data_IF_569789561646
#
_entry.id   IF_569789561646
#
_cell.length_a   1.000
_cell.length_b   1.000
_cell.length_c   1.000
_cell.angle_alpha   90.00
_cell.angle_beta   90.00
_cell.angle_gamma   90.00
#
_symmetry.space_group_name_H-M   'P 1'
#
loop_
_entity.id
_entity.type
_entity.pdbx_description
1 polymer ?
#
# COMPACT_ATOMS: atom_id res chain seq x y z
N UNK A 1 -5.86 -32.35 44.72
CA UNK A 1 -5.98 -31.46 44.33
C UNK A 1 -5.05 -30.11 43.98
N UNK A 2 -4.77 -29.87 42.79
CA UNK A 2 -4.08 -28.49 42.41
C UNK A 2 -3.95 -27.46 41.89
N UNK A 3 -4.60 -26.53 42.48
CA UNK A 3 -5.15 -24.92 42.23
C UNK A 3 -3.99 -24.73 40.98
N UNK A 4 -4.99 -24.22 40.20
CA UNK A 4 -4.21 -23.34 38.76
C UNK A 4 -4.67 -22.06 39.26
N UNK A 5 -3.45 -21.11 39.91
CA UNK A 5 -3.64 -20.13 39.18
C UNK A 5 -4.07 -19.36 38.67
N UNK A 6 -5.22 -18.59 37.65
CA UNK A 6 -5.49 -18.21 36.18
C UNK A 6 -4.99 -16.39 36.81
N UNK A 7 -4.15 -16.67 35.40
CA UNK A 7 -3.22 -15.88 34.94
C UNK A 7 -3.80 -14.18 35.10
N UNK A 8 -3.43 -13.40 35.20
CA UNK A 8 -4.30 -12.24 35.33
C UNK A 8 -4.37 -11.37 34.03
N UNK A 9 -5.60 -10.64 34.11
CA UNK A 9 -6.11 -9.98 32.88
C UNK A 9 -4.78 -8.94 32.34
N UNK A 10 -4.12 -9.04 31.26
CA UNK A 10 -3.45 -7.87 30.96
C UNK A 10 -4.62 -6.81 30.27
N UNK A 11 -4.46 -5.90 30.98
CA UNK A 11 -5.65 -5.05 30.58
C UNK A 11 -4.77 -4.30 29.49
N UNK A 12 -4.88 -4.54 28.33
CA UNK A 12 -4.75 -3.73 26.79
C UNK A 12 -5.51 -2.31 26.78
N UNK A 13 -4.23 -1.65 27.59
CA UNK A 13 -4.59 -0.31 27.44
C UNK A 13 -4.82 0.15 26.00
N UNK A 14 -6.27 0.91 25.79
CA UNK A 14 -6.80 1.48 24.76
C UNK A 14 -6.11 2.68 24.11
N UNK A 15 -5.66 2.26 23.03
CA UNK A 15 -4.73 3.38 22.42
C UNK A 15 -5.43 5.45 22.50
N UNK A 16 -4.51 6.28 23.25
CA UNK A 16 -4.86 7.34 23.14
C UNK A 16 -5.23 8.05 21.41
N UNK A 17 -6.42 8.96 21.32
CA UNK A 17 -6.62 9.11 20.17
C UNK A 17 -5.31 10.53 19.74
N UNK A 18 -5.03 10.70 18.49
CA UNK A 18 -4.12 12.23 18.13
C UNK A 18 -4.76 13.17 18.09
N UNK A 19 -4.49 14.24 18.16
CA UNK A 19 -5.17 15.82 18.17
C UNK A 19 -6.37 15.78 17.08
N UNK A 20 -6.12 15.08 16.34
CA UNK A 20 -7.28 14.98 15.09
C UNK A 20 -8.47 14.41 15.39
N UNK A 21 -8.21 13.88 16.52
CA UNK A 21 -9.44 12.47 16.73
C UNK A 21 -8.80 11.20 16.12
N UNK A 22 -8.14 11.22 15.75
CA UNK A 22 -7.81 9.10 15.01
C UNK A 22 -6.74 9.04 16.15
N UNK A 23 -7.06 7.50 15.99
CA UNK A 23 -5.83 6.42 16.18
C UNK A 23 -4.23 7.10 15.84
N UNK A 24 -3.41 6.56 16.36
CA UNK A 24 -2.16 6.77 15.83
C UNK A 24 -2.11 5.63 14.88
N UNK A 25 -1.39 5.65 13.57
CA UNK A 25 -0.98 5.15 12.60
C UNK A 25 -0.83 3.82 12.90
N UNK A 26 0.33 3.56 14.14
CA UNK A 26 0.90 2.26 14.98
C UNK A 26 0.01 1.19 15.51
N UNK A 27 -1.21 1.64 15.72
CA UNK A 27 -2.30 1.23 16.24
C UNK A 27 -3.34 0.96 15.56
N UNK A 28 -3.10 1.34 13.90
CA UNK A 28 -4.04 1.10 12.55
C UNK A 28 -3.73 -0.36 12.80
N UNK A 29 -5.32 -1.29 12.52
CA UNK A 29 -4.69 -2.58 11.64
C UNK A 29 -4.63 -2.58 10.63
N UNK A 30 -3.40 -3.87 9.96
CA UNK A 30 -3.02 -3.56 9.02
C UNK A 30 -3.88 -4.30 8.03
N UNK A 31 -4.36 -3.73 7.22
CA UNK A 31 -5.81 -4.22 5.94
C UNK A 31 -5.68 -5.83 5.29
N UNK A 32 -5.91 -6.42 5.76
CA UNK A 32 -6.16 -7.91 5.39
C UNK A 32 -7.32 -8.35 4.60
N UNK A 33 -7.40 -7.81 3.45
CA UNK A 33 -8.28 -7.96 2.72
C UNK A 33 -8.04 -9.81 1.77
N UNK A 34 -9.03 -10.87 1.94
CA UNK A 34 -9.24 -11.72 1.39
C UNK A 34 -8.97 -12.19 -0.02
N UNK A 35 -7.88 -12.92 -0.46
CA UNK A 35 -7.40 -13.46 -1.53
C UNK A 35 -8.23 -14.50 -1.92
N UNK A 36 -8.10 -14.35 -3.31
CA UNK A 36 -8.15 -15.46 -4.28
C UNK A 36 -7.37 -17.05 -4.46
N UNK A 37 -7.34 -17.96 -4.81
CA UNK A 37 -6.84 -19.11 -4.91
C UNK A 37 -5.60 -18.66 -6.17
N UNK A 38 -5.81 -17.71 -6.52
CA UNK A 38 -4.86 -16.84 -7.84
C UNK A 38 -4.27 -16.19 -7.44
N UNK A 39 -4.12 -15.62 -6.37
CA UNK A 39 -3.28 -14.56 -5.68
C UNK A 39 -3.93 -12.68 -6.08
N UNK A 40 -5.32 -12.76 -6.92
CA UNK A 40 -6.14 -11.40 -7.07
C UNK A 40 -6.64 -11.46 -5.21
N UNK A 41 -6.68 -9.84 -4.83
CA UNK A 41 -6.39 -9.68 -3.69
C UNK A 41 -8.49 -9.01 -3.97
N UNK A 42 -8.87 -9.14 -3.17
CA UNK A 42 -10.35 -8.54 -2.87
C UNK A 42 -10.43 -7.38 -2.36
N UNK A 43 -10.19 -5.87 -3.19
CA UNK A 43 -9.97 -4.77 -2.25
C UNK A 43 -11.20 -4.31 -2.15
N UNK A 44 -11.19 -3.33 -0.79
CA UNK A 44 -12.35 -2.90 -0.20
C UNK A 44 -12.31 -1.65 -0.17
N UNK A 45 -12.74 -0.54 -1.11
CA UNK A 45 -12.60 0.62 -0.77
C UNK A 45 -13.32 1.39 0.36
N UNK A 46 -12.28 2.66 0.96
CA UNK A 46 -12.51 3.50 1.88
C UNK A 46 -13.33 4.48 1.07
N UNK A 47 -12.87 4.67 0.37
CA UNK A 47 -13.91 6.22 -0.87
C UNK A 47 -14.24 5.37 -1.75
N UNK A 48 -15.74 4.44 -1.77
CA UNK A 48 -16.40 3.83 -2.76
C UNK A 48 -16.74 4.76 -3.71
N UNK A 49 -17.04 5.69 -3.99
CA UNK A 49 -17.71 7.03 -4.96
C UNK A 49 -16.50 7.15 -5.80
N UNK A 50 -15.23 6.84 -5.32
CA UNK A 50 -13.82 7.33 -6.20
C UNK A 50 -13.16 6.12 -6.41
N UNK A 51 -13.55 5.03 -5.63
CA UNK A 51 -13.09 3.32 -5.94
C UNK A 51 -11.77 3.56 -5.44
N UNK A 52 -11.43 4.05 -4.34
CA UNK A 52 -10.04 4.33 -3.77
C UNK A 52 -10.10 3.52 -2.59
N UNK A 53 -8.90 3.77 -2.16
CA UNK A 53 -8.43 3.09 -0.76
C UNK A 53 -7.08 3.82 -0.17
N UNK A 54 -6.68 4.27 0.95
CA UNK A 54 -5.64 4.95 1.13
C UNK A 54 -5.24 4.18 2.65
N UNK A 55 -3.92 3.55 2.53
CA UNK A 55 -3.54 2.88 4.10
C UNK A 55 -2.30 3.50 4.49
N UNK A 56 -1.91 3.68 5.93
CA UNK A 56 -0.93 4.41 6.22
C UNK A 56 -0.22 3.08 7.36
N UNK A 57 0.82 2.57 7.00
CA UNK A 57 1.49 1.65 8.05
C UNK A 57 2.80 1.65 8.08
N UNK A 58 3.37 0.68 9.00
CA UNK A 58 4.33 0.29 9.62
C UNK A 58 4.75 -0.97 8.69
N UNK A 59 5.93 -1.58 8.29
CA UNK A 59 6.23 -2.47 7.61
C UNK A 59 6.36 -3.93 8.70
N UNK A 60 6.45 -3.44 10.66
CA UNK A 60 6.61 -4.46 11.40
C UNK A 60 5.03 -4.90 11.57
N UNK A 61 3.99 -4.28 10.42
CA UNK A 61 2.96 -4.81 11.27
C UNK A 61 1.96 -6.12 10.47
N UNK A 62 2.57 -6.17 9.60
CA UNK A 62 2.62 -7.31 8.58
C UNK A 62 3.65 -8.76 8.93
N UNK A 63 3.04 -9.82 9.16
CA UNK A 63 3.77 -10.73 9.49
C UNK A 63 5.37 -11.27 8.39
N UNK A 64 6.64 -11.30 9.93
CA UNK A 64 7.89 -11.12 9.38
C UNK A 64 7.89 -10.05 8.69
N UNK A 65 7.61 -9.05 8.89
CA UNK A 65 7.52 -7.48 8.27
C UNK A 65 7.63 -8.18 6.73
N UNK A 66 6.74 -8.54 5.76
CA UNK A 66 6.56 -9.07 4.39
C UNK A 66 4.73 -8.60 4.27
N UNK A 67 4.29 -8.11 3.23
CA UNK A 67 3.31 -8.40 2.57
C UNK A 67 3.26 -9.64 1.67
N UNK A 68 2.10 -10.18 2.06
CA UNK A 68 1.74 -10.60 1.42
C UNK A 68 1.37 -10.87 -0.30
N UNK A 69 2.09 -11.54 -1.19
CA UNK A 69 2.29 -11.60 -2.35
C UNK A 69 0.89 -11.85 -3.10
N UNK A 70 0.69 -10.65 -4.06
CA UNK A 70 -0.44 -10.37 -4.54
C UNK A 70 -0.85 -9.33 -5.62
N UNK A 71 -2.00 -9.65 -6.54
CA UNK A 71 -2.66 -8.51 -7.56
C UNK A 71 -3.54 -8.29 -7.52
N UNK A 72 -3.90 -7.09 -8.18
CA UNK A 72 -5.28 -6.47 -8.24
C UNK A 72 -5.44 -5.55 -9.57
N UNK A 73 -6.78 -5.28 -9.95
CA UNK A 73 -6.73 -4.47 -10.86
C UNK A 73 -6.59 -2.82 -10.81
N UNK A 74 -6.72 -2.82 -9.77
CA UNK A 74 -6.30 -1.22 -9.12
C UNK A 74 -4.61 -0.75 -9.37
N UNK A 75 -4.55 0.51 -9.71
CA UNK A 75 -3.36 0.82 -9.44
C UNK A 75 -3.14 0.99 -8.19
N UNK A 76 -1.31 0.88 -8.15
CA UNK A 76 -1.04 1.40 -6.64
C UNK A 76 0.13 2.04 -6.53
N UNK A 77 0.02 3.03 -6.14
CA UNK A 77 0.67 3.84 -5.05
C UNK A 77 1.21 4.32 -4.05
N UNK A 78 2.48 3.69 -3.83
CA UNK A 78 3.15 3.23 -2.17
C UNK A 78 4.54 4.78 -2.81
N UNK A 79 4.09 5.35 -0.95
CA UNK A 79 5.30 6.18 -0.98
C UNK A 79 6.03 6.07 0.34
N UNK A 80 7.18 6.07 0.56
CA UNK A 80 8.40 5.82 1.53
C UNK A 80 8.21 7.29 2.55
N UNK A 81 7.65 7.30 3.76
CA UNK A 81 7.83 8.29 4.89
C UNK A 81 8.77 8.24 5.38
N UNK A 82 9.41 6.82 5.77
CA UNK A 82 10.51 6.44 6.57
C UNK A 82 11.64 5.39 6.89
N UNK A 83 12.81 5.05 6.18
CA UNK A 83 12.97 4.04 6.40
C UNK A 83 13.30 3.59 4.70
N UNK A 84 13.19 2.34 4.96
CA UNK A 84 13.56 2.07 3.77
C UNK A 84 12.71 0.68 3.40
N UNK A 85 12.66 0.62 1.93
CA UNK A 85 12.08 -1.39 2.13
C UNK A 85 12.29 -1.80 0.60
N UNK A 86 12.23 -3.02 0.57
CA UNK A 86 11.89 -3.54 -1.27
C UNK A 86 10.76 -3.85 -1.16
N UNK A 87 10.67 -3.53 -2.87
CA UNK A 87 9.66 -3.52 -3.16
C UNK A 87 9.71 -5.20 -4.37
N UNK A 88 8.79 -5.93 -4.51
CA UNK A 88 9.18 -7.10 -5.51
C UNK A 88 7.83 -6.49 -6.45
N UNK A 89 7.80 -6.92 -8.05
CA UNK A 89 6.90 -6.40 -9.13
C UNK A 89 7.82 -7.55 -9.68
N UNK A 90 6.89 -8.53 -10.61
CA UNK A 90 7.13 -9.70 -11.29
C UNK A 90 8.18 -10.36 -11.23
N UNK A 91 8.93 -10.38 -10.35
CA UNK A 91 10.37 -11.19 -10.67
C UNK A 91 11.29 -10.00 -10.07
N UNK A 92 11.66 -9.18 -10.39
CA UNK A 92 12.32 -7.79 -9.84
C UNK A 92 12.26 -7.38 -8.54
N UNK A 93 12.97 -7.19 -7.72
CA UNK A 93 13.05 -6.53 -6.50
C UNK A 93 13.80 -5.03 -6.31
N UNK A 94 13.15 -3.73 -6.09
CA UNK A 94 13.57 -2.74 -6.05
C UNK A 94 13.49 -2.17 -4.58
N UNK A 95 15.03 -1.52 -4.04
CA UNK A 95 14.96 -0.85 -3.36
C UNK A 95 14.08 0.45 -3.24
N UNK A 96 13.46 1.02 -2.03
CA UNK A 96 12.97 2.63 -1.67
C UNK A 96 13.09 2.88 -0.64
N UNK A 97 14.09 4.15 -0.79
CA UNK A 97 14.07 4.99 0.05
C UNK A 97 13.25 6.11 0.29
N UNK A 98 13.71 6.32 1.32
CA UNK A 98 12.87 7.65 1.84
C UNK A 98 12.51 8.46 1.13
N UNK A 99 11.37 8.93 1.14
CA UNK A 99 10.96 10.30 0.09
C UNK A 99 10.62 9.71 -1.10
N UNK A 100 11.29 8.57 -1.57
CA UNK A 100 10.92 7.93 -2.83
C UNK A 100 9.61 7.00 -2.88
N UNK A 101 8.73 7.03 -3.71
CA UNK A 101 7.35 6.35 -4.27
C UNK A 101 7.43 5.05 -5.27
N UNK A 102 6.68 4.13 -5.69
CA UNK A 102 7.07 3.40 -6.90
C UNK A 102 4.92 3.31 -7.14
N UNK A 103 4.50 3.64 -8.06
CA UNK A 103 3.58 3.46 -9.29
C UNK A 103 3.96 1.89 -9.44
N UNK A 104 2.48 0.82 -9.37
CA UNK A 104 2.47 -0.34 -10.08
C UNK A 104 1.21 -0.85 -10.33
N UNK A 105 1.78 -0.92 -12.12
CA UNK A 105 0.50 -0.67 -12.86
C UNK A 105 -0.53 -2.08 -12.19
N UNK A 106 -1.78 -1.89 -12.99
CA UNK A 106 -2.75 -2.93 -13.44
C UNK A 106 -2.24 -4.33 -13.32
N UNK A 107 -3.02 -5.09 -12.43
CA UNK A 107 -2.81 -7.11 -12.19
C UNK A 107 -1.44 -6.76 -12.33
N UNK A 108 -0.19 -6.10 -11.52
CA UNK A 108 1.02 -6.70 -11.44
C UNK A 108 1.15 -7.17 -10.09
N UNK A 109 2.18 -8.55 -10.05
CA UNK A 109 1.96 -9.47 -9.06
C UNK A 109 3.10 -8.79 -8.15
N UNK A 110 2.85 -8.04 -7.11
CA UNK A 110 3.83 -7.61 -6.04
C UNK A 110 3.67 -7.51 -4.53
N UNK A 111 4.56 -6.86 -3.56
CA UNK A 111 4.64 -6.69 -2.51
C UNK A 111 5.44 -6.30 -2.18
N UNK A 112 5.52 -6.04 -0.99
CA UNK A 112 6.78 -4.97 0.01
C UNK A 112 7.16 -5.94 1.33
N UNK A 113 8.51 -6.05 1.61
CA UNK A 113 9.50 -6.35 2.57
C UNK A 113 10.99 -5.93 2.71
N UNK A 114 11.08 -6.34 4.19
CA UNK A 114 12.57 -6.27 4.41
C UNK A 114 13.47 -7.13 3.73
N UNK A 115 15.11 -6.83 4.15
CA UNK A 115 15.73 -8.20 3.66
C UNK A 115 16.90 -8.01 5.09
N UNK A 116 16.89 -6.73 5.57
CA UNK A 116 17.89 -6.28 7.17
C UNK A 116 17.01 -6.53 8.14
N UNK A 117 15.99 -6.10 8.27
CA UNK A 117 14.78 -5.88 9.22
C UNK A 117 14.42 -4.56 9.78
N UNK A 118 14.94 -4.09 9.03
CA UNK A 118 14.76 -2.23 9.42
C UNK A 118 13.18 -2.27 8.66
N UNK A 119 12.81 -1.87 9.96
CA UNK A 119 11.05 -0.75 9.56
C UNK A 119 10.67 0.23 8.71
N UNK A 120 9.92 0.49 7.92
CA UNK A 120 9.89 1.30 6.78
C UNK A 120 8.21 1.79 7.32
N UNK A 121 8.07 3.31 7.54
CA UNK A 121 6.53 4.01 7.29
C UNK A 121 6.15 4.48 6.15
N UNK A 122 5.26 3.61 5.34
CA UNK A 122 4.62 4.41 3.94
C UNK A 122 3.10 4.62 4.21
N UNK A 123 2.98 5.33 2.94
CA UNK A 123 1.39 5.29 2.56
C UNK A 123 1.38 4.32 1.38
N UNK A 124 0.15 3.81 1.43
CA UNK A 124 -0.01 3.03 0.06
C UNK A 124 -1.49 3.49 -0.49
N UNK A 125 -1.52 3.89 -1.72
CA UNK A 125 -2.97 4.24 -2.09
C UNK A 125 -3.27 3.27 -3.56
N UNK A 126 -4.46 2.68 -3.39
CA UNK A 126 -5.34 2.33 -4.32
C UNK A 126 -6.13 3.43 -5.00
N UNK A 127 -5.98 2.82 -6.64
CA UNK A 127 -7.27 3.81 -7.22
C UNK A 127 -7.38 2.57 -8.36
N UNK A 128 -9.09 1.61 -8.51
CA UNK A 128 -9.48 1.98 -9.19
C UNK A 128 -9.49 2.42 -10.81
N UNK A 129 -8.92 1.61 -11.86
CA UNK A 129 -8.82 2.62 -13.17
C UNK A 129 -10.30 2.62 -13.61
N UNK A 130 -11.33 2.31 -12.84
CA UNK A 130 -12.79 2.54 -13.62
C UNK A 130 -13.30 3.88 -12.54
N UNK A 131 -13.06 4.62 -12.16
CA UNK A 131 -13.48 5.96 -11.60
C UNK A 131 -12.92 7.25 -12.70
N UNK A 132 -12.06 6.52 -13.54
CA UNK A 132 -11.32 7.44 -14.76
C UNK A 132 -12.38 7.41 -16.07
N UNK A 133 -13.32 6.69 -15.98
CA UNK A 133 -14.23 6.05 -17.21
C UNK A 133 -15.33 7.18 -17.60
N UNK A 134 -15.64 8.63 -16.74
CA UNK A 134 -15.81 9.37 -17.32
C UNK A 134 -15.04 10.84 -16.85
N UNK A 135 -15.07 11.49 -18.12
CA UNK A 135 -16.25 11.13 -19.54
C UNK A 135 -14.61 9.69 -20.50
N UNK A 136 -15.92 9.10 -20.75
CA UNK A 136 -14.73 7.82 -21.50
C UNK A 136 -13.79 7.70 -22.81
N UNK A 137 -13.54 9.13 -22.91
CA UNK A 137 -12.53 9.37 -23.44
C UNK A 137 -11.01 9.78 -22.87
N UNK A 138 -11.21 10.32 -21.70
CA UNK A 138 -10.35 9.93 -20.67
C UNK A 138 -9.58 8.78 -20.42
N UNK A 139 -10.37 7.80 -20.30
CA UNK A 139 -10.13 6.41 -20.05
C UNK A 139 -9.46 5.95 -21.58
N UNK A 140 -10.12 6.22 -22.43
CA UNK A 140 -9.44 5.61 -23.76
C UNK A 140 -8.39 5.59 -24.14
N UNK A 141 -8.76 7.08 -23.97
CA UNK A 141 -6.86 7.85 -24.58
C UNK A 141 -5.76 7.70 -23.42
N UNK A 142 -6.17 7.56 -22.00
CA UNK A 142 -4.34 7.65 -21.13
C UNK A 142 -4.98 6.42 -20.18
N UNK A 143 -5.89 5.87 -19.72
CA UNK A 143 -5.89 4.86 -18.86
C UNK A 143 -6.05 3.45 -19.17
N UNK A 144 -7.00 3.12 -20.64
CA UNK A 144 -6.51 1.70 -20.85
C UNK A 144 -5.11 1.85 -21.74
N UNK A 145 -4.25 2.60 -22.37
CA UNK A 145 -3.15 2.98 -22.83
C UNK A 145 -2.08 2.11 -22.10
N UNK A 146 -2.46 2.82 -20.81
CA UNK A 146 -1.54 2.71 -19.45
C UNK A 146 -1.64 1.21 -18.95
N UNK A 147 -2.88 0.80 -18.70
CA UNK A 147 -3.16 -0.53 -18.06
C UNK A 147 -2.44 -1.47 -18.76
N UNK A 148 -2.53 -1.67 -20.28
CA UNK A 148 -2.23 -2.39 -21.11
C UNK A 148 -0.84 -2.75 -21.61
N UNK A 149 0.02 -1.68 -21.26
CA UNK A 149 1.39 -1.30 -21.39
C UNK A 149 2.28 -2.43 -20.38
N UNK A 150 2.53 -3.52 -20.82
CA UNK A 150 3.01 -4.56 -20.52
C UNK A 150 4.88 -4.44 -20.20
N UNK A 151 5.27 -3.00 -20.75
CA UNK A 151 6.64 -2.36 -20.69
C UNK A 151 6.88 -1.58 -19.33
N UNK A 152 5.45 -1.00 -19.14
CA UNK A 152 5.57 -0.32 -17.87
C UNK A 152 4.45 -0.89 -16.67
N UNK A 153 5.14 -2.04 -16.14
CA UNK A 153 4.66 -2.96 -14.50
C UNK A 153 4.62 -2.20 -13.52
N UNK A 154 5.83 -1.50 -13.49
CA UNK A 154 6.17 -0.45 -12.72
C UNK A 154 7.07 0.80 -12.84
N UNK A 155 6.85 2.22 -11.75
CA UNK A 155 7.72 3.24 -11.99
C UNK A 155 8.39 3.42 -10.38
N UNK A 156 9.31 4.01 -10.42
CA UNK A 156 9.93 4.75 -9.12
C UNK A 156 10.06 5.55 -9.26
N UNK A 157 9.23 6.62 -8.52
CA UNK A 157 9.15 7.74 -8.38
C UNK A 157 9.91 8.34 -7.70
N UNK A 158 11.40 9.05 -8.05
CA UNK A 158 12.21 9.97 -7.27
C UNK A 158 11.99 11.36 -6.98
N UNK A 159 12.22 11.46 -5.98
CA UNK A 159 12.09 13.24 -5.39
C UNK A 159 12.67 13.84 -6.84
N UNK A 160 14.15 13.71 -7.23
CA UNK A 160 15.21 14.28 -8.07
C UNK A 160 14.50 14.25 -9.35
N UNK A 161 13.91 13.34 -9.63
CA UNK A 161 13.32 13.57 -11.06
C UNK A 161 12.24 14.37 -11.39
N UNK A 162 12.05 14.88 -12.10
CA UNK A 162 10.92 16.27 -12.51
C UNK A 162 9.27 15.46 -12.57
N UNK A 163 9.32 14.03 -13.18
CA UNK A 163 8.17 13.28 -13.52
C UNK A 163 7.79 12.69 -12.15
N UNK A 164 8.96 11.94 -11.52
CA UNK A 164 8.83 11.22 -9.90
C UNK A 164 8.31 12.64 -9.17
N UNK A 165 9.15 13.47 -9.07
CA UNK A 165 8.63 14.71 -8.17
C UNK A 165 6.79 15.17 -7.99
N UNK A 166 6.70 15.33 -9.38
CA UNK A 166 4.98 15.70 -9.35
C UNK A 166 4.07 14.33 -9.01
N UNK A 167 4.89 13.20 -9.39
CA UNK A 167 3.94 12.70 -8.84
C UNK A 167 3.56 11.85 -7.34
N UNK A 168 4.77 12.41 -6.78
CA UNK A 168 4.74 12.01 -5.29
C UNK A 168 4.24 13.14 -4.57
N UNK A 169 4.04 14.86 -5.51
CA UNK A 169 3.48 15.51 -4.74
C UNK A 169 1.82 15.30 -4.73
N UNK A 170 1.27 14.49 -5.74
CA UNK A 170 0.08 14.08 -6.08
C UNK A 170 -0.13 13.36 -4.97
N UNK A 171 0.46 11.88 -4.57
CA UNK A 171 0.49 10.88 -3.90
C UNK A 171 0.43 11.79 -1.96
N UNK A 172 1.07 12.61 -2.17
CA UNK A 172 0.83 13.62 -0.81
C UNK A 172 0.16 14.08 -0.50
N UNK A 173 -1.26 14.31 -1.41
CA UNK A 173 -2.25 14.82 -1.43
C UNK A 173 -3.83 13.80 -0.66
N UNK A 174 -3.52 12.91 -1.55
CA UNK A 174 -4.12 11.90 -1.48
C UNK A 174 -4.60 11.45 0.15
#
# INVERSE_FOLDING_TARGET
VRDVQVGQNEQTEQPELAQDGRLPYEFMPVTNWGRKPNGAEMVQYDAPMFFSFTEHSLLHQYPNMRAECHWHIDFEFTHIIRGHMWYFVNGESIRLEEGQGIFVNSRQLHYGFTEDGTDCEFSCTLLNPSCMCMPNMVYERFVAPLMADERLPYMVCDPEDEHGSALLECMMRL
#
